data_IF_900325868509
#
_entry.id   IF_900325868509
#
_cell.length_a   1.000
_cell.length_b   1.000
_cell.length_c   1.000
_cell.angle_alpha   90.00
_cell.angle_beta   90.00
_cell.angle_gamma   90.00
#
_symmetry.space_group_name_H-M   'P 1'
#
loop_
_entity.id
_entity.type
_entity.pdbx_description
1 polymer ?
#
# COMPACT_ATOMS: atom_id res chain seq x y z
N UNK A 1 11.01 19.86 19.30
CA UNK A 1 9.67 19.43 19.09
C UNK A 1 8.80 20.15 19.48
N UNK A 2 8.27 20.80 18.14
CA UNK A 2 7.37 21.51 18.12
C UNK A 2 6.97 21.87 16.09
N UNK A 3 6.11 21.10 15.21
CA UNK A 3 6.11 21.22 14.16
C UNK A 3 5.63 19.85 13.47
N UNK A 4 5.73 18.71 13.70
CA UNK A 4 5.51 17.07 13.40
C UNK A 4 3.98 17.09 13.34
N UNK A 5 3.56 17.28 14.29
CA UNK A 5 1.64 17.32 14.36
C UNK A 5 1.02 18.12 13.09
N UNK A 6 1.59 19.37 12.99
CA UNK A 6 1.16 20.09 11.95
C UNK A 6 1.28 19.94 10.65
N UNK A 7 2.11 19.49 10.28
CA UNK A 7 3.05 18.62 9.30
C UNK A 7 1.89 17.44 8.34
N UNK A 8 1.98 16.54 9.84
CA UNK A 8 1.46 15.44 9.49
C UNK A 8 -0.17 15.72 8.99
N UNK A 9 -0.76 17.14 9.87
CA UNK A 9 -2.18 17.39 9.80
C UNK A 9 -2.51 17.72 8.55
N UNK A 10 -1.76 18.78 7.86
CA UNK A 10 -1.61 19.41 6.69
C UNK A 10 -1.63 17.86 5.30
N UNK A 11 -0.71 17.14 6.16
CA UNK A 11 -0.28 15.91 4.97
C UNK A 11 -1.78 14.98 4.78
N UNK A 12 -2.60 14.54 5.83
CA UNK A 12 -3.99 13.76 6.24
C UNK A 12 -4.64 14.83 5.50
N UNK A 13 -4.59 16.42 5.33
CA UNK A 13 -5.69 17.25 4.94
C UNK A 13 -5.47 17.34 3.15
N UNK A 14 -4.32 17.03 2.82
CA UNK A 14 -3.69 16.69 1.52
C UNK A 14 -4.04 15.56 0.66
N UNK A 15 -4.19 14.10 1.73
CA UNK A 15 -4.08 12.81 0.72
C UNK A 15 -5.66 12.27 1.50
N UNK A 16 -6.72 13.30 2.33
CA UNK A 16 -7.87 12.74 2.58
C UNK A 16 -8.40 14.27 2.12
N UNK A 17 -9.30 14.47 0.81
CA UNK A 17 -10.06 15.07 0.86
C UNK A 17 -11.57 15.00 1.63
N UNK A 18 -11.89 15.92 2.87
CA UNK A 18 -13.05 15.86 3.81
C UNK A 18 -14.16 15.21 2.85
N UNK A 19 -14.63 14.44 2.91
CA UNK A 19 -16.51 14.76 2.06
C UNK A 19 -16.88 16.20 3.11
N UNK A 20 -17.46 16.88 2.36
CA UNK A 20 -18.32 18.16 3.02
C UNK A 20 -19.83 17.60 2.33
N UNK A 21 -20.97 17.43 3.44
CA UNK A 21 -22.00 17.12 3.22
C UNK A 21 -22.65 18.45 2.94
N UNK A 22 -23.29 18.67 1.94
CA UNK A 22 -24.39 19.39 1.34
C UNK A 22 -24.41 21.41 2.08
N UNK A 23 -23.55 21.56 1.17
CA UNK A 23 -24.29 22.99 0.72
C UNK A 23 -25.27 23.53 -0.34
N UNK A 24 -26.86 23.78 -0.18
CA UNK A 24 -27.95 24.04 -0.82
C UNK A 24 -27.38 25.34 -1.62
N UNK A 25 -27.15 25.98 -2.81
CA UNK A 25 -27.15 27.20 -3.68
C UNK A 25 -28.13 28.04 -3.20
N UNK A 26 -27.50 29.15 -2.82
CA UNK A 26 -28.67 30.61 -2.87
C UNK A 26 -27.11 31.40 -3.60
N UNK A 27 -27.59 31.96 -4.87
CA UNK A 27 -27.19 32.88 -5.39
C UNK A 27 -26.90 34.33 -4.86
N UNK A 28 -26.50 35.43 -5.25
CA UNK A 28 -26.60 36.89 -5.33
C UNK A 28 -25.49 36.94 -6.48
N UNK A 29 -26.00 38.41 -7.07
CA UNK A 29 -25.67 38.71 -8.17
C UNK A 29 -24.42 39.93 -8.02
N UNK A 30 -23.63 39.88 -9.21
CA UNK A 30 -22.12 40.41 -9.23
C UNK A 30 -21.84 41.66 -9.09
N UNK A 31 -20.95 41.96 -7.75
CA UNK A 31 -20.57 43.34 -7.66
C UNK A 31 -19.46 43.63 -8.40
N UNK A 32 -19.30 44.63 -9.02
CA UNK A 32 -17.95 45.26 -9.63
C UNK A 32 -16.95 44.99 -9.48
N UNK A 33 -15.57 45.15 -10.30
CA UNK A 33 -14.14 45.13 -9.78
C UNK A 33 -13.63 46.24 -9.20
N UNK A 34 -13.15 45.78 -8.32
CA UNK A 34 -11.70 47.03 -7.52
C UNK A 34 -10.41 46.56 -7.72
N UNK A 35 -9.91 47.36 -8.34
CA UNK A 35 -8.40 47.57 -8.52
C UNK A 35 -7.39 47.45 -7.55
N UNK A 36 -7.04 46.21 -6.92
CA UNK A 36 -6.06 46.24 -5.37
C UNK A 36 -4.79 45.86 -6.56
N UNK A 37 -3.91 46.97 -5.65
CA UNK A 37 -2.60 47.00 -6.01
C UNK A 37 -1.68 46.05 -5.92
N UNK A 38 -0.71 45.38 -6.37
CA UNK A 38 -0.07 44.24 -6.52
C UNK A 38 0.90 44.65 -5.16
N UNK A 39 1.25 43.75 -3.75
CA UNK A 39 2.52 43.82 -3.04
C UNK A 39 3.10 42.85 -3.44
N UNK A 40 4.47 44.00 -4.08
CA UNK A 40 6.22 43.74 -4.26
C UNK A 40 6.15 42.89 -3.35
N UNK A 41 6.29 41.53 -3.01
CA UNK A 41 7.15 40.79 -2.41
C UNK A 41 8.70 40.47 -2.72
N UNK A 42 9.42 41.00 -1.98
CA UNK A 42 11.02 40.82 -2.12
C UNK A 42 11.12 39.68 -1.94
N UNK A 43 11.75 38.89 -3.07
CA UNK A 43 12.28 37.83 -2.71
C UNK A 43 13.54 37.67 -2.28
N UNK A 44 13.52 37.40 -1.05
CA UNK A 44 14.48 37.34 0.11
C UNK A 44 15.29 35.64 -0.18
N UNK A 45 16.40 36.04 -1.27
CA UNK A 45 16.57 34.58 -1.54
C UNK A 45 16.98 33.53 -0.06
N UNK A 46 16.50 33.17 0.10
CA UNK A 46 17.00 32.50 1.36
C UNK A 46 18.21 31.69 0.36
N UNK A 47 19.37 31.97 1.03
CA UNK A 47 20.28 31.00 0.82
C UNK A 47 20.38 29.62 1.67
N UNK A 48 19.56 28.48 1.78
CA UNK A 48 19.94 27.52 1.95
C UNK A 48 20.27 26.85 1.15
N UNK A 49 21.67 26.28 1.49
CA UNK A 49 22.49 25.48 0.62
C UNK A 49 22.21 24.20 1.29
N UNK A 50 20.82 23.52 1.73
CA UNK A 50 20.42 22.51 2.23
C UNK A 50 19.27 22.03 1.55
N UNK A 51 19.26 20.53 0.96
CA UNK A 51 18.34 20.10 -0.38
C UNK A 51 16.79 20.05 1.13
N UNK A 52 15.32 19.93 0.68
CA UNK A 52 14.80 19.70 0.74
C UNK A 52 14.51 18.07 1.06
N UNK A 53 13.70 18.07 2.70
CA UNK A 53 13.68 16.62 3.08
C UNK A 53 12.95 15.65 2.07
N UNK A 54 13.32 14.53 1.84
CA UNK A 54 12.35 13.77 1.06
C UNK A 54 11.22 13.10 1.49
N UNK A 55 10.33 12.98 0.70
CA UNK A 55 9.00 12.40 1.30
C UNK A 55 8.82 11.23 0.19
N UNK A 56 9.18 10.30 0.74
CA UNK A 56 8.70 9.14 -0.55
C UNK A 56 7.85 7.97 -0.10
N UNK A 57 6.58 8.28 -0.73
CA UNK A 57 4.95 7.15 -0.83
C UNK A 57 5.33 6.43 -1.63
N UNK A 58 5.25 5.31 -1.07
CA UNK A 58 5.27 3.75 -1.45
C UNK A 58 3.82 3.65 -1.73
N UNK A 59 3.20 2.98 -2.51
CA UNK A 59 2.01 2.82 -3.25
C UNK A 59 2.57 0.98 -3.68
N UNK A 60 2.01 -0.20 -2.67
CA UNK A 60 2.01 -1.30 -3.25
C UNK A 60 1.06 -2.17 -3.47
N UNK A 61 0.58 -2.69 -4.42
CA UNK A 61 -0.65 -3.45 -4.41
C UNK A 61 -0.18 -4.83 -4.06
N UNK A 62 -0.87 -5.16 -3.19
CA UNK A 62 -0.84 -6.54 -2.64
C UNK A 62 -1.53 -7.39 -3.67
N UNK A 63 -1.08 -7.98 -4.32
CA UNK A 63 -2.05 -9.00 -5.47
C UNK A 63 -2.06 -10.37 -4.96
N UNK A 64 -3.03 -11.16 -5.57
CA UNK A 64 -3.53 -12.44 -5.51
C UNK A 64 -2.09 -13.46 -6.15
N UNK A 65 -1.98 -13.04 -6.95
CA UNK A 65 -0.57 -13.90 -8.12
C UNK A 65 0.70 -13.26 -7.68
N UNK A 66 0.79 -11.47 -8.17
CA UNK A 66 1.79 -11.09 -8.12
C UNK A 66 1.23 -9.61 -7.51
N UNK A 67 2.27 -9.25 -7.27
CA UNK A 67 2.35 -7.90 -6.20
C UNK A 67 3.69 -6.75 -7.14
N UNK A 68 2.73 -5.67 -7.08
CA UNK A 68 3.95 -4.61 -7.56
C UNK A 68 3.73 -3.38 -6.82
N UNK A 69 5.11 -2.59 -7.09
CA UNK A 69 4.78 -1.37 -6.15
C UNK A 69 5.63 -0.34 -6.88
N UNK A 70 4.65 0.86 -6.76
CA UNK A 70 5.25 2.89 -7.16
C UNK A 70 5.86 3.54 -6.06
N UNK A 71 7.30 3.80 -6.20
CA UNK A 71 7.48 4.92 -5.00
C UNK A 71 6.84 6.24 -6.09
N UNK A 72 6.88 6.76 -5.50
CA UNK A 72 6.95 8.83 -5.11
C UNK A 72 7.48 10.05 -4.64
N UNK A 73 8.35 10.41 -5.23
CA UNK A 73 8.92 11.53 -4.24
C UNK A 73 7.54 12.44 -4.40
N UNK A 74 7.43 12.75 -3.08
CA UNK A 74 6.22 13.37 -2.70
C UNK A 74 6.43 15.12 -3.45
N UNK A 75 7.72 15.18 -3.39
CA UNK A 75 8.09 17.00 -2.80
C UNK A 75 8.30 17.19 -4.69
N UNK A 76 9.59 16.53 -5.13
CA UNK A 76 9.67 16.31 -6.72
C UNK A 76 8.31 16.12 -7.44
N UNK A 77 7.38 15.46 -6.97
CA UNK A 77 5.87 14.42 -7.79
C UNK A 77 6.35 14.14 -8.88
N UNK A 78 7.85 13.25 -8.53
CA UNK A 78 8.52 12.36 -9.50
C UNK A 78 7.52 10.77 -8.85
N UNK A 79 7.25 9.97 -9.87
CA UNK A 79 7.07 8.59 -9.42
C UNK A 79 8.21 7.92 -10.62
N UNK A 80 8.23 6.41 -9.73
CA UNK A 80 8.79 5.56 -10.13
C UNK A 80 8.40 4.09 -10.10
N UNK A 81 8.44 3.30 -11.08
CA UNK A 81 8.03 1.99 -10.73
C UNK A 81 9.16 1.32 -10.03
N UNK A 82 8.82 0.26 -9.10
CA UNK A 82 10.20 -0.57 -8.12
C UNK A 82 10.04 -1.63 -9.33
N UNK A 83 11.73 -2.36 -9.64
CA UNK A 83 12.16 -3.63 -10.15
C UNK A 83 12.83 -4.59 -9.28
N UNK A 84 12.08 -5.51 -9.21
CA UNK A 84 12.81 -6.09 -7.90
C UNK A 84 14.34 -6.96 -8.42
N UNK A 85 14.96 -7.36 -7.53
CA UNK A 85 16.47 -7.02 -7.94
C UNK A 85 16.82 -8.43 -9.61
N UNK A 86 17.27 -8.47 -10.44
CA UNK A 86 17.66 -9.84 -11.11
C UNK A 86 16.52 -9.67 -12.27
N UNK A 87 15.42 -8.95 -11.95
CA UNK A 87 14.34 -9.20 -12.95
C UNK A 87 13.95 -8.32 -13.88
N UNK A 88 15.63 -7.61 -14.09
CA UNK A 88 15.54 -6.30 -14.99
C UNK A 88 15.40 -6.94 -16.53
N UNK A 89 15.79 -8.23 -17.19
CA UNK A 89 16.14 -8.93 -18.58
C UNK A 89 14.14 -9.69 -18.29
N UNK A 90 13.56 -10.09 -17.62
CA UNK A 90 12.32 -10.50 -17.53
C UNK A 90 10.73 -9.74 -18.37
N UNK A 91 10.20 -10.66 -18.80
CA UNK A 91 8.86 -9.80 -19.87
C UNK A 91 8.05 -8.98 -19.11
N UNK A 92 8.15 -9.31 -17.55
CA UNK A 92 7.61 -8.30 -16.81
C UNK A 92 8.26 -8.11 -15.46
N UNK A 93 9.07 -6.70 -15.38
CA UNK A 93 10.12 -7.31 -14.61
C UNK A 93 9.92 -6.22 -13.49
N UNK A 94 8.49 -5.99 -13.05
CA UNK A 94 8.06 -5.22 -11.85
C UNK A 94 6.94 -5.74 -11.13
N UNK A 95 6.69 -6.89 -11.40
CA UNK A 95 6.03 -8.14 -10.87
C UNK A 95 6.63 -8.62 -9.68
N UNK A 96 6.31 -8.93 -8.66
CA UNK A 96 6.68 -10.06 -7.68
C UNK A 96 5.67 -10.34 -7.09
N UNK A 97 6.89 -11.87 -7.46
CA UNK A 97 5.84 -13.19 -6.94
C UNK A 97 4.86 -13.14 -5.64
N UNK A 98 3.58 -13.08 -5.11
CA UNK A 98 3.20 -13.33 -4.25
C UNK A 98 3.14 -14.92 -3.75
N UNK A 99 3.55 -16.05 -3.75
CA UNK A 99 4.30 -16.97 -3.66
C UNK A 99 5.42 -17.12 -2.53
N UNK A 100 4.96 -18.00 -1.64
CA UNK A 100 6.17 -18.18 -0.77
C UNK A 100 6.26 -19.85 -0.66
N UNK A 101 7.66 -20.34 -0.17
CA UNK A 101 7.91 -21.65 0.02
C UNK A 101 7.76 -22.04 0.87
N UNK A 102 7.42 -22.83 1.24
CA UNK A 102 7.86 -23.47 2.57
C UNK A 102 8.63 -25.31 2.35
N UNK A 103 9.71 -25.09 3.23
CA UNK A 103 10.43 -26.53 3.29
C UNK A 103 11.38 -26.51 4.61
N UNK A 104 10.94 -27.74 5.47
CA UNK A 104 11.69 -27.80 6.64
C UNK A 104 11.40 -27.33 7.50
N UNK A 105 10.25 -26.72 7.88
CA UNK A 105 9.82 -25.73 8.59
C UNK A 105 10.29 -23.64 8.39
N UNK A 106 10.85 -24.43 7.01
CA UNK A 106 11.27 -22.82 6.56
C UNK A 106 10.82 -22.11 5.41
N UNK A 107 10.54 -20.67 5.51
CA UNK A 107 9.90 -19.92 4.73
C UNK A 107 11.31 -18.87 3.79
N UNK A 108 10.88 -18.75 2.33
CA UNK A 108 11.42 -18.68 1.65
C UNK A 108 10.19 -17.81 0.64
N UNK A 109 11.17 -16.70 0.24
CA UNK A 109 10.18 -16.42 -1.48
C UNK A 109 10.34 -17.03 -3.18
N UNK A 110 9.60 -16.74 -3.73
CA UNK A 110 9.96 -17.04 -4.81
C UNK A 110 10.55 -15.76 -5.62
N UNK A 111 11.92 -16.38 -6.33
CA UNK A 111 12.59 -14.92 -6.80
C UNK A 111 11.90 -14.93 -8.56
N UNK A 112 12.02 -16.44 -9.04
CA UNK A 112 11.63 -16.58 -10.07
C UNK A 112 10.31 -16.54 -10.94
N UNK A 113 9.61 -15.98 -11.15
CA UNK A 113 7.69 -16.17 -11.96
C UNK A 113 7.51 -17.08 -12.91
N UNK A 114 8.51 -17.48 -13.52
CA UNK A 114 8.85 -18.53 -14.88
C UNK A 114 7.98 -19.90 -14.42
N UNK A 115 7.29 -20.39 -13.34
CA UNK A 115 6.64 -21.48 -12.80
C UNK A 115 5.38 -21.05 -11.92
N UNK A 116 4.32 -20.81 -12.04
CA UNK A 116 3.16 -20.24 -11.39
C UNK A 116 2.81 -21.39 -10.11
N UNK A 117 3.29 -22.63 -10.04
CA UNK A 117 2.95 -24.06 -9.24
C UNK A 117 4.12 -24.40 -9.19
N UNK A 118 4.86 -24.01 -7.53
CA UNK A 118 5.60 -24.76 -6.92
C UNK A 118 5.74 -26.19 -5.73
N UNK A 119 6.24 -27.26 -6.20
CA UNK A 119 6.20 -28.12 -4.60
C UNK A 119 6.44 -27.50 -3.52
N UNK A 120 5.15 -27.57 -2.61
CA UNK A 120 5.48 -26.63 -1.41
C UNK A 120 5.44 -25.05 -1.26
N UNK A 121 4.41 -24.44 -2.35
CA UNK A 121 3.97 -23.23 -2.59
C UNK A 121 3.23 -23.06 -1.69
N UNK A 122 2.73 -21.89 -1.58
CA UNK A 122 2.20 -21.23 -0.11
C UNK A 122 1.65 -20.11 -0.82
N UNK A 123 0.22 -20.30 -1.60
CA UNK A 123 -0.30 -19.64 -3.04
C UNK A 123 -1.42 -18.67 -2.24
N UNK A 124 -2.10 -17.46 -2.76
CA UNK A 124 -3.12 -16.61 -2.71
C UNK A 124 -2.97 -15.87 -1.50
N UNK A 125 -1.93 -15.82 -0.92
CA UNK A 125 -2.23 -15.27 0.49
C UNK A 125 -2.94 -14.10 1.02
N UNK A 126 -3.02 -13.26 -0.32
CA UNK A 126 -4.08 -12.19 0.40
C UNK A 126 -5.36 -12.84 0.28
N UNK A 127 -5.76 -13.61 -0.16
CA UNK A 127 -6.78 -14.49 -0.20
C UNK A 127 -7.10 -14.74 1.26
N UNK A 128 -6.54 -15.61 1.28
CA UNK A 128 -5.81 -17.04 2.73
C UNK A 128 -6.21 -16.11 3.77
N UNK A 129 -5.40 -14.76 4.13
CA UNK A 129 -5.69 -13.50 4.67
C UNK A 129 -7.30 -13.33 4.87
N UNK A 130 -7.94 -12.90 4.17
CA UNK A 130 -9.59 -12.89 3.94
C UNK A 130 -10.23 -13.60 4.79
N UNK A 131 -10.10 -15.32 4.15
CA UNK A 131 -10.71 -16.47 4.92
C UNK A 131 -10.18 -16.63 6.23
N UNK A 132 -9.11 -16.28 6.84
CA UNK A 132 -8.84 -15.98 8.04
C UNK A 132 -9.90 -15.19 9.10
N UNK A 133 -9.36 -13.89 8.22
CA UNK A 133 -10.28 -12.56 9.05
C UNK A 133 -11.90 -12.51 9.01
N UNK A 134 -12.39 -13.30 7.92
CA UNK A 134 -13.82 -13.98 8.01
C UNK A 134 -14.07 -15.38 8.74
N UNK A 135 -12.65 -16.17 9.48
CA UNK A 135 -13.28 -17.23 9.79
C UNK A 135 -13.64 -18.77 9.17
N UNK A 136 -13.23 -18.65 7.74
CA UNK A 136 -13.85 -19.25 6.93
C UNK A 136 -12.85 -20.23 6.47
N UNK A 137 -12.74 -21.40 7.82
CA UNK A 137 -11.86 -21.83 7.55
C UNK A 137 -11.41 -23.67 7.19
N UNK A 138 -12.76 -23.13 6.35
CA UNK A 138 -13.16 -24.61 5.54
C UNK A 138 -12.63 -24.48 3.81
N UNK A 139 -12.79 -23.19 3.64
CA UNK A 139 -11.76 -22.50 2.66
C UNK A 139 -10.82 -23.26 1.64
N UNK A 140 -11.22 -23.83 0.44
CA UNK A 140 -9.87 -24.48 -0.06
C UNK A 140 -8.46 -23.66 -0.40
N UNK A 141 -8.45 -22.39 -0.35
CA UNK A 141 -7.51 -21.56 -0.15
C UNK A 141 -6.72 -22.07 0.57
N UNK A 142 -6.73 -22.08 2.38
CA UNK A 142 -6.39 -22.93 3.27
C UNK A 142 -6.01 -23.85 3.10
N UNK A 143 -6.18 -24.90 1.85
CA UNK A 143 -5.46 -26.15 2.24
C UNK A 143 -4.10 -26.12 2.08
N UNK A 144 -3.62 -25.54 0.75
CA UNK A 144 -2.07 -25.60 1.55
C UNK A 144 -1.05 -24.86 2.26
N UNK A 145 -1.72 -24.17 3.32
CA UNK A 145 -1.77 -24.05 4.56
C UNK A 145 -1.93 -25.17 5.91
N UNK A 146 -2.64 -25.32 5.55
CA UNK A 146 -3.03 -26.31 6.50
C UNK A 146 -2.35 -27.84 6.23
N UNK A 147 -1.96 -27.90 5.05
CA UNK A 147 -0.74 -29.19 4.80
C UNK A 147 0.43 -29.05 4.85
N UNK A 148 0.60 -27.36 4.71
CA UNK A 148 2.43 -27.32 5.15
C UNK A 148 2.67 -27.14 7.08
N UNK A 149 1.76 -27.06 7.69
CA UNK A 149 1.36 -27.21 9.10
C UNK A 149 1.32 -28.89 9.84
N UNK A 150 0.71 -29.57 8.60
CA UNK A 150 0.47 -30.59 9.30
C UNK A 150 -1.32 -30.28 10.16
N UNK A 151 -1.53 -31.47 11.31
CA UNK A 151 -2.39 -31.32 11.86
C UNK A 151 -2.72 -30.28 12.91
N UNK A 152 -3.15 -29.18 12.89
CA UNK A 152 -3.38 -27.75 13.54
C UNK A 152 -4.53 -27.63 13.74
N UNK A 153 -4.71 -26.55 14.90
CA UNK A 153 -5.96 -25.98 15.66
C UNK A 153 -5.99 -24.65 14.47
N UNK A 154 -7.54 -24.40 14.53
CA UNK A 154 -7.30 -23.03 13.85
C UNK A 154 -6.56 -21.54 14.34
N UNK A 155 -6.17 -21.46 15.71
CA UNK A 155 -5.58 -20.55 16.08
C UNK A 155 -4.26 -20.68 15.23
N UNK A 156 -3.65 -21.57 15.62
CA UNK A 156 -2.16 -22.04 14.85
C UNK A 156 -2.45 -21.63 13.35
N UNK A 157 -2.85 -22.55 13.00
CA UNK A 157 -3.06 -21.66 10.93
C UNK A 157 -3.29 -20.48 10.99
N UNK A 158 -4.42 -19.79 12.07
CA UNK A 158 -4.82 -18.03 11.57
C UNK A 158 -3.32 -17.70 11.72
N UNK A 159 -2.46 -17.84 12.97
CA UNK A 159 -1.05 -17.00 13.05
C UNK A 159 -0.21 -17.60 12.06
N UNK A 160 -0.40 -18.81 11.47
CA UNK A 160 0.97 -19.33 10.44
C UNK A 160 0.61 -18.42 9.31
N UNK A 161 -0.99 -18.19 8.68
CA UNK A 161 -0.98 -17.64 7.42
C UNK A 161 -1.16 -15.79 7.93
N UNK A 162 -1.05 -15.69 8.94
CA UNK A 162 -0.34 -14.10 9.34
C UNK A 162 0.93 -13.98 9.51
N UNK A 163 1.82 -14.72 9.67
CA UNK A 163 3.01 -15.04 9.46
C UNK A 163 3.73 -15.17 8.29
N UNK A 164 3.14 -15.82 7.62
CA UNK A 164 3.39 -16.07 6.28
C UNK A 164 3.22 -14.15 5.41
N UNK A 165 2.15 -13.55 5.58
CA UNK A 165 1.91 -12.45 5.34
C UNK A 165 2.84 -10.96 5.51
N UNK A 166 2.97 -11.49 6.97
CA UNK A 166 4.09 -10.61 7.40
C UNK A 166 5.65 -10.62 7.08
N UNK A 167 5.69 -12.20 6.82
CA UNK A 167 7.46 -12.18 5.66
C UNK A 167 7.32 -11.90 4.70
N UNK A 168 6.08 -12.13 4.19
CA UNK A 168 5.90 -11.73 2.73
C UNK A 168 6.18 -10.11 2.19
N UNK A 169 5.55 -9.02 3.38
CA UNK A 169 5.42 -7.86 3.17
C UNK A 169 6.92 -7.15 3.51
N UNK A 170 6.73 -7.95 4.60
CA UNK A 170 8.50 -7.12 5.89
C UNK A 170 9.96 -7.28 4.71
N UNK A 171 10.09 -8.62 3.78
CA UNK A 171 11.04 -8.55 2.64
C UNK A 171 10.75 -7.79 1.64
N UNK A 172 9.65 -7.46 1.49
CA UNK A 172 9.38 -7.09 -0.07
C UNK A 172 9.49 -5.07 0.36
N UNK A 173 8.97 -4.71 1.49
CA UNK A 173 9.34 -3.35 2.11
C UNK A 173 10.70 -2.84 1.91
N UNK A 174 11.86 -3.78 3.07
CA UNK A 174 13.00 -3.93 3.07
C UNK A 174 13.93 -4.03 1.64
N UNK A 175 13.45 -4.67 0.81
CA UNK A 175 14.04 -4.45 -0.61
C UNK A 175 13.86 -2.93 -1.00
N UNK A 176 12.69 -2.53 -1.49
CA UNK A 176 11.95 -1.21 -1.78
C UNK A 176 12.82 -0.40 -1.20
N UNK A 177 12.86 0.21 0.22
CA UNK A 177 13.42 0.79 1.00
C UNK A 177 15.29 1.13 0.62
N UNK A 178 15.24 -0.51 0.31
CA UNK A 178 16.84 -0.49 0.08
C UNK A 178 16.90 0.49 -1.92
N UNK A 179 15.85 0.18 -2.14
CA UNK A 179 16.38 0.69 -3.76
C UNK A 179 15.99 2.47 -4.04
N UNK A 180 15.27 2.75 -3.01
CA UNK A 180 14.87 4.22 -2.58
C UNK A 180 16.30 4.92 -1.92
N UNK A 181 16.76 3.90 -1.29
CA UNK A 181 18.40 4.72 -1.02
C UNK A 181 19.24 4.65 -2.08
N UNK A 182 19.17 3.49 -3.06
CA UNK A 182 20.08 3.30 -3.44
C UNK A 182 20.18 4.65 -5.00
N UNK A 183 18.41 4.85 -4.91
CA UNK A 183 18.07 5.99 -6.16
C UNK A 183 17.90 7.02 -5.29
N UNK A 184 18.38 7.25 -4.14
CA UNK A 184 18.38 8.66 -3.60
C UNK A 184 18.87 8.33 -2.41
N UNK A 185 20.83 9.05 -3.24
CA UNK A 185 22.22 8.59 -2.15
C UNK A 185 22.20 9.37 -0.86
N UNK A 186 21.56 10.59 -0.76
CA UNK A 186 21.30 11.17 0.73
C UNK A 186 20.33 11.27 1.55
N UNK A 187 19.53 10.17 1.08
CA UNK A 187 17.78 9.72 1.67
C UNK A 187 18.33 9.21 3.61
N UNK A 188 17.97 9.71 4.30
CA UNK A 188 18.20 9.13 5.57
C UNK A 188 19.73 9.60 6.36
N UNK A 189 20.30 11.14 5.68
CA UNK A 189 21.16 11.78 5.94
C UNK A 189 20.53 13.50 6.53
N UNK A 190 18.92 12.95 6.46
CA UNK A 190 18.22 14.39 7.89
C UNK A 190 17.28 13.41 8.40
N UNK A 191 17.24 13.62 9.52
CA UNK A 191 15.86 13.07 10.43
C UNK A 191 14.60 13.64 10.10
N UNK A 192 14.62 14.17 9.12
CA UNK A 192 13.05 15.13 8.53
C UNK A 192 12.99 14.18 7.23
N UNK A 193 13.58 13.14 6.40
CA UNK A 193 13.12 12.24 5.29
C UNK A 193 12.43 11.11 6.19
N UNK A 194 11.04 11.12 5.34
CA UNK A 194 9.93 10.12 5.36
C UNK A 194 9.91 9.19 4.64
N UNK A 195 9.32 8.06 4.98
CA UNK A 195 8.97 7.15 3.65
C UNK A 195 7.39 6.23 4.28
N UNK A 196 6.17 6.66 3.94
CA UNK A 196 5.41 6.34 4.12
C UNK A 196 4.45 4.88 3.09
N UNK A 197 3.99 4.20 3.10
CA UNK A 197 2.88 3.24 2.69
C UNK A 197 1.45 3.44 2.40
N UNK A 198 1.08 3.25 1.18
CA UNK A 198 0.05 2.77 0.77
C UNK A 198 -0.60 1.45 0.89
N UNK A 199 -0.78 0.33 1.23
CA UNK A 199 -1.21 -1.20 0.89
C UNK A 199 -2.85 -0.85 0.01
N UNK A 200 -2.96 -1.61 -0.91
CA UNK A 200 -3.89 -1.78 -1.75
C UNK A 200 -4.63 -3.19 -1.36
N UNK A 201 -5.95 -3.21 -0.81
CA UNK A 201 -6.87 -4.42 -0.38
C UNK A 201 -8.12 -4.53 -0.97
N UNK A 202 -8.49 -6.05 -0.87
CA UNK A 202 -9.64 -6.20 -1.95
C UNK A 202 -10.97 -5.47 -1.28
N UNK A 203 -11.92 -4.91 -2.49
CA UNK A 203 -13.05 -3.59 -1.99
C UNK A 203 -13.90 -4.19 -1.34
N UNK A 204 -14.33 -5.75 -1.99
CA UNK A 204 -15.78 -6.12 -1.60
C UNK A 204 -15.48 -6.71 0.28
N UNK A 205 -14.49 -6.48 0.66
CA UNK A 205 -14.35 -6.95 2.30
C UNK A 205 -13.39 -5.33 2.68
N UNK A 206 -12.69 -4.85 2.33
CA UNK A 206 -12.24 -3.21 3.09
C UNK A 206 -12.46 -3.00 3.87
N UNK A 207 -14.32 -2.85 3.73
CA UNK A 207 -14.90 -2.04 4.76
C UNK A 207 -15.40 -2.77 5.77
N UNK A 208 -15.22 -4.38 5.54
CA UNK A 208 -15.01 -5.16 6.67
C UNK A 208 -14.84 -5.03 7.87
N UNK A 209 -14.99 -4.49 9.12
CA UNK A 209 -13.72 -4.10 10.47
C UNK A 209 -13.05 -5.06 10.60
N UNK A 210 -13.13 -6.59 10.82
CA UNK A 210 -12.43 -7.68 11.03
C UNK A 210 -11.06 -7.66 10.17
N UNK A 211 -11.51 -7.70 8.42
CA UNK A 211 -10.59 -7.71 7.43
C UNK A 211 -9.29 -6.88 7.91
N UNK A 212 -9.99 -5.24 7.84
CA UNK A 212 -9.26 -4.05 7.85
C UNK A 212 -8.54 -4.06 8.82
N UNK A 213 -8.69 -4.79 10.27
CA UNK A 213 -8.02 -5.17 11.42
C UNK A 213 -6.96 -5.64 11.55
N UNK A 214 -7.05 -7.01 10.28
CA UNK A 214 -6.12 -7.83 10.15
C UNK A 214 -5.03 -7.12 9.31
N UNK A 215 -5.61 -6.74 8.21
CA UNK A 215 -4.82 -5.79 7.52
C UNK A 215 -3.58 -4.89 7.70
N UNK A 216 -4.46 -4.17 8.90
CA UNK A 216 -3.71 -2.83 9.26
C UNK A 216 -2.54 -3.54 10.33
N UNK A 217 -2.69 -4.94 11.03
CA UNK A 217 -2.02 -5.28 11.71
C UNK A 217 -0.76 -5.79 11.28
N UNK A 218 -0.80 -6.50 10.19
CA UNK A 218 -0.21 -6.98 9.27
C UNK A 218 0.47 -6.35 8.31
N UNK A 219 0.38 -5.12 8.06
CA UNK A 219 0.94 -4.24 7.32
C UNK A 219 1.81 -3.56 8.05
N UNK A 220 1.47 -2.86 9.78
CA UNK A 220 1.89 -2.76 10.82
C UNK A 220 3.57 -3.26 10.67
N UNK A 221 3.11 -4.94 11.17
CA UNK A 221 4.47 -5.76 11.67
C UNK A 221 5.09 -5.89 10.21
N UNK A 222 4.68 -6.30 9.12
CA UNK A 222 5.63 -5.87 8.30
C UNK A 222 6.36 -5.26 8.20
N UNK A 223 6.28 -3.20 8.60
CA UNK A 223 6.92 -2.33 8.47
C UNK A 223 7.88 -2.27 9.28
N UNK A 224 7.50 -2.81 10.87
CA UNK A 224 8.66 -2.81 11.43
C UNK A 224 9.41 -3.91 11.54
N UNK A 225 9.34 -4.72 11.27
CA UNK A 225 10.16 -6.14 11.01
C UNK A 225 10.81 -5.97 9.18
N UNK A 226 10.78 -4.84 8.66
CA UNK A 226 11.31 -4.49 6.87
C UNK A 226 12.62 -4.40 7.07
N UNK A 227 13.84 -4.20 7.97
CA UNK A 227 14.96 -4.27 8.01
C UNK A 227 15.42 -5.99 8.37
N UNK A 228 14.86 -6.70 9.20
CA UNK A 228 14.94 -7.94 10.00
C UNK A 228 14.74 -8.58 8.47
N UNK A 229 14.24 -8.92 7.74
CA UNK A 229 13.12 -9.87 6.74
C UNK A 229 13.84 -9.04 5.43
N UNK A 230 14.60 -8.00 5.46
CA UNK A 230 14.99 -7.69 4.26
C UNK A 230 15.58 -8.91 2.99
N UNK A 231 14.57 -8.50 1.62
CA UNK A 231 14.73 -9.60 1.04
C UNK A 231 14.72 -10.96 1.10
N UNK A 232 13.79 -11.19 1.65
CA UNK A 232 13.18 -12.46 2.18
C UNK A 232 14.10 -13.20 2.29
N UNK A 233 14.89 -12.89 4.00
CA UNK A 233 16.43 -14.52 3.94
C UNK A 233 15.20 -15.27 4.00
N UNK A 234 16.04 -16.75 4.28
CA UNK A 234 15.53 -18.29 4.23
C UNK A 234 15.35 -18.44 5.87
N UNK A 235 14.34 -18.25 6.37
CA UNK A 235 13.52 -17.68 8.11
C UNK A 235 12.95 -19.29 8.40
N UNK A 236 13.47 -19.77 9.81
CA UNK A 236 11.83 -20.48 10.39
C UNK A 236 11.18 -20.11 10.46
N UNK A 237 10.09 -20.46 10.45
CA UNK A 237 8.86 -20.31 10.84
C UNK A 237 8.74 -19.47 12.01
N UNK A 238 9.21 -20.59 13.30
CA UNK A 238 9.21 -19.81 14.75
C UNK A 238 10.16 -18.42 14.61
N UNK A 239 11.18 -18.54 13.99
CA UNK A 239 11.41 -17.02 14.18
C UNK A 239 10.74 -16.14 13.31
N UNK A 240 10.36 -16.03 12.56
CA UNK A 240 9.14 -14.97 12.46
C UNK A 240 8.11 -14.72 13.72
N UNK A 241 7.60 -16.15 14.24
CA UNK A 241 7.06 -15.79 15.16
C UNK A 241 7.40 -15.11 16.25
N UNK A 242 8.76 -15.42 16.78
CA UNK A 242 9.70 -14.99 17.73
C UNK A 242 9.91 -13.25 17.86
N UNK A 243 10.29 -12.71 16.21
CA UNK A 243 10.13 -11.63 15.79
C UNK A 243 9.13 -10.85 16.53
N UNK A 244 7.73 -11.21 15.68
CA UNK A 244 6.42 -10.70 16.30
C UNK A 244 6.16 -10.38 17.74
N UNK A 245 6.70 -11.34 18.72
CA UNK A 245 6.31 -11.58 19.96
C UNK A 245 6.81 -10.08 20.41
N UNK A 246 8.30 -9.82 19.75
CA UNK A 246 9.11 -8.82 20.36
C UNK A 246 8.22 -7.77 19.97
N UNK A 247 7.48 -7.16 18.60
CA UNK A 247 6.97 -5.82 18.74
C UNK A 247 5.78 -5.81 19.44
N UNK A 248 4.88 -6.91 19.69
CA UNK A 248 4.03 -6.83 20.77
C UNK A 248 3.75 -6.04 22.30
N UNK A 249 5.54 -5.67 22.51
CA UNK A 249 5.99 -4.94 23.58
C UNK A 249 6.38 -4.11 23.56
N UNK A 250 6.44 -3.63 22.00
CA UNK A 250 7.08 -2.03 21.59
C UNK A 250 5.82 -1.04 20.62
N UNK A 251 4.80 -0.33 21.47
CA UNK A 251 3.79 0.65 20.36
C UNK A 251 4.73 1.75 19.97
N UNK A 252 5.66 1.77 18.89
CA UNK A 252 5.80 3.01 18.52
C UNK A 252 4.80 3.14 17.89
N UNK A 253 4.49 4.80 18.07
CA UNK A 253 2.85 5.46 17.58
C UNK A 253 3.80 6.09 15.96
N UNK A 254 5.01 6.03 15.91
CA UNK A 254 5.40 7.06 14.81
C UNK A 254 5.19 5.87 13.74
N UNK A 255 5.53 4.59 13.85
CA UNK A 255 5.37 3.53 12.66
C UNK A 255 3.69 3.40 12.04
N UNK A 256 2.75 3.67 12.99
CA UNK A 256 1.24 3.64 12.29
C UNK A 256 1.05 5.04 11.70
N UNK A 257 1.87 5.98 11.85
CA UNK A 257 1.43 7.36 11.43
C UNK A 257 2.20 6.63 9.38
N UNK A 258 3.10 5.91 9.46
CA UNK A 258 3.46 5.47 7.95
C UNK A 258 2.99 4.25 7.23
N UNK A 259 1.80 3.95 7.66
CA UNK A 259 1.06 2.73 6.97
C UNK A 259 -0.34 3.35 7.21
N UNK A 260 -0.90 3.00 6.03
CA UNK A 260 -2.29 2.93 5.75
C UNK A 260 -2.70 1.65 4.56
N UNK A 261 -4.28 1.37 4.68
CA UNK A 261 -4.51 0.68 3.94
C UNK A 261 -5.58 1.14 2.82
N UNK A 262 -5.67 0.74 1.76
CA UNK A 262 -6.58 1.57 0.80
C UNK A 262 -7.37 0.65 0.20
N UNK A 263 -8.58 0.62 -0.79
CA UNK A 263 -9.35 -0.33 -1.53
C UNK A 263 -8.56 -0.21 -2.83
N UNK A 264 -8.60 -1.56 -2.93
CA UNK A 264 -7.61 -1.80 -4.30
C UNK A 264 -8.57 -0.49 -6.04
N UNK A 265 -9.77 -1.16 -6.52
CA UNK A 265 -10.69 -0.44 -6.85
C UNK A 265 -10.45 1.13 -7.12
N UNK A 266 -10.34 1.71 -5.81
CA UNK A 266 -9.96 3.74 -5.59
C UNK A 266 -8.66 3.46 -6.32
N UNK A 267 -7.69 2.92 -6.35
CA UNK A 267 -6.07 2.66 -6.67
C UNK A 267 -6.35 2.97 -7.96
N UNK A 268 -6.83 2.11 -8.68
CA UNK A 268 -6.64 2.05 -9.81
C UNK A 268 -7.76 3.27 -10.87
N UNK A 269 -8.64 3.51 -9.67
CA UNK A 269 -9.70 4.67 -10.49
C UNK A 269 -9.00 5.86 -10.34
N UNK A 270 -7.99 6.20 -8.97
CA UNK A 270 -7.20 7.35 -9.04
C UNK A 270 -6.14 7.24 -10.11
N UNK A 271 -5.54 5.94 -10.74
CA UNK A 271 -4.82 6.14 -11.74
C UNK A 271 -4.98 6.61 -13.08
N UNK A 272 -6.39 6.15 -13.22
CA UNK A 272 -7.58 6.69 -14.44
C UNK A 272 -7.42 8.23 -14.41
N UNK A 273 -7.88 9.05 -13.33
CA UNK A 273 -8.18 10.05 -12.98
C UNK A 273 -6.96 11.38 -13.03
N UNK A 274 -5.91 11.00 -12.50
CA UNK A 274 -4.87 11.48 -12.95
C UNK A 274 -3.97 11.34 -13.96
N UNK A 275 -4.33 10.71 -15.20
CA UNK A 275 -3.90 10.42 -16.54
C UNK A 275 -4.24 11.80 -17.35
N UNK A 276 -3.33 12.35 -18.27
CA UNK A 276 -3.80 13.41 -19.13
C UNK A 276 -4.49 13.24 -20.10
N UNK A 277 -5.17 11.89 -20.37
CA UNK A 277 -6.18 11.61 -21.28
C UNK A 277 -7.78 11.45 -20.79
N UNK A 278 -7.46 11.29 -19.47
CA UNK A 278 -9.18 11.07 -18.77
C UNK A 278 -9.85 12.05 -18.98
N UNK A 279 -11.29 11.97 -19.60
CA UNK A 279 -12.08 12.94 -19.47
C UNK A 279 -13.39 12.63 -18.74
N UNK A 280 -13.89 13.77 -18.23
CA UNK A 280 -15.28 13.93 -17.86
C UNK A 280 -16.55 12.32 -17.99
N UNK A 281 -17.01 11.74 -17.59
CA UNK A 281 -17.87 10.77 -17.74
C UNK A 281 -18.38 9.32 -16.83
N UNK A 282 -18.83 8.14 -17.37
CA UNK A 282 -18.99 7.29 -16.31
C UNK A 282 -18.27 6.13 -17.11
N UNK A 283 -17.64 5.62 -16.06
CA UNK A 283 -16.74 4.30 -16.34
C UNK A 283 -16.95 3.10 -15.52
N UNK A 284 -17.24 1.65 -16.00
CA UNK A 284 -16.90 0.41 -15.67
C UNK A 284 -15.28 0.38 -15.66
N UNK A 285 -14.97 -0.53 -14.26
CA UNK A 285 -13.44 -0.40 -13.82
C UNK A 285 -13.49 -1.76 -13.79
N UNK A 286 -13.00 -2.74 -14.52
CA UNK A 286 -12.97 -4.09 -14.69
C UNK A 286 -11.66 -4.61 -14.33
N UNK A 287 -11.26 -4.64 -12.70
CA UNK A 287 -10.08 -5.64 -12.36
C UNK A 287 -10.04 -7.37 -13.12
N UNK A 288 -9.57 -8.33 -13.31
CA UNK A 288 -9.30 -9.65 -13.74
C UNK A 288 -7.79 -9.89 -12.88
N UNK A 289 -7.98 -9.88 -11.59
CA UNK A 289 -6.70 -10.77 -11.12
C UNK A 289 -6.66 -12.45 -11.27
N UNK A 290 -5.56 -12.76 -10.63
CA UNK A 290 -5.49 -14.42 -10.99
C UNK A 290 -6.56 -15.20 -10.63
N UNK A 291 -6.82 -14.75 -9.62
CA UNK A 291 -7.74 -15.66 -8.66
C UNK A 291 -9.16 -14.32 -7.81
N UNK A 292 -9.54 -12.75 -8.55
CA UNK A 292 -10.31 -12.25 -8.12
C UNK A 292 -10.86 -11.31 -9.23
N UNK A 293 -12.39 -11.14 -9.67
CA UNK A 293 -12.80 -10.26 -10.69
C UNK A 293 -13.18 -8.80 -9.63
N UNK A 294 -12.86 -7.65 -9.74
CA UNK A 294 -13.14 -6.75 -9.25
C UNK A 294 -14.12 -5.49 -9.75
N UNK A 295 -15.30 -5.22 -10.26
CA UNK A 295 -15.90 -4.97 -11.19
C UNK A 295 -16.30 -3.28 -9.93
N UNK A 296 -16.65 -1.94 -10.35
CA UNK A 296 -16.65 -0.68 -10.06
C UNK A 296 -17.06 0.26 -11.19
N UNK A 297 -18.09 0.35 -11.04
CA UNK A 297 -18.93 1.92 -11.95
C UNK A 297 -18.65 3.42 -10.91
N UNK A 298 -17.86 3.71 -11.63
CA UNK A 298 -17.58 5.45 -11.36
C UNK A 298 -18.29 6.41 -12.36
N UNK A 299 -18.33 7.68 -11.86
CA UNK A 299 -19.08 8.78 -12.43
C UNK A 299 -17.35 9.58 -12.30
N UNK A 300 -17.45 10.07 -13.27
CA UNK A 300 -16.04 11.19 -12.65
C UNK A 300 -16.39 12.64 -13.82
N UNK A 301 -16.23 13.81 -12.81
CA UNK A 301 -16.61 14.61 -13.48
C UNK A 301 -15.28 15.75 -13.09
N UNK A 302 -15.42 16.75 -14.13
CA UNK A 302 -13.56 18.07 -13.75
C UNK A 302 -14.26 19.01 -14.58
N UNK A 303 -14.78 20.01 -13.39
CA UNK A 303 -14.93 20.99 -13.58
C UNK A 303 -14.37 22.27 -12.87
N UNK A 304 -13.46 23.15 -13.53
CA UNK A 304 -12.59 24.16 -12.67
C UNK A 304 -11.75 23.78 -11.96
N UNK A 305 -10.75 22.60 -12.27
CA UNK A 305 -9.75 22.26 -10.95
C UNK A 305 -9.97 21.44 -10.22
N UNK A 306 -11.71 21.18 -10.06
CA UNK A 306 -12.02 19.66 -9.18
C UNK A 306 -12.34 18.57 -10.04
N UNK A 307 -11.90 17.71 -9.14
CA UNK A 307 -12.25 16.56 -9.45
C UNK A 307 -13.11 15.69 -8.78
N UNK A 308 -14.17 15.28 -9.43
CA UNK A 308 -15.19 14.80 -8.16
C UNK A 308 -15.70 13.40 -8.89
N UNK A 309 -15.36 12.05 -8.20
CA UNK A 309 -15.59 11.01 -8.05
C UNK A 309 -16.69 10.47 -7.16
N UNK A 310 -17.92 9.80 -8.27
CA UNK A 310 -18.85 9.44 -7.37
C UNK A 310 -18.69 7.74 -7.69
N UNK A 311 -18.67 6.77 -6.76
CA UNK A 311 -18.82 5.54 -6.78
C UNK A 311 -20.10 4.73 -6.70
N UNK A 312 -20.62 3.81 -7.70
CA UNK A 312 -22.06 3.09 -7.51
C UNK A 312 -21.66 1.73 -7.44
N UNK A 313 -21.92 1.19 -6.14
CA UNK A 313 -21.90 0.20 -5.50
C UNK A 313 -23.21 -0.37 -6.43
N UNK A 314 -23.17 -1.43 -6.49
CA UNK A 314 -24.13 -2.36 -6.89
C UNK A 314 -24.90 -3.24 -5.92
N UNK A 315 -26.17 -2.59 -5.48
CA UNK A 315 -26.72 -3.06 -4.40
C UNK A 315 -27.04 -4.69 -5.02
N UNK A 316 -26.49 -5.43 -4.01
CA UNK A 316 -26.30 -7.03 -3.57
C UNK A 316 -27.45 -7.10 -2.67
#
# INVERSE_FOLDING_TARGET
MSNWKGFLQRLKEKLFVKKSEKYIATYSPPQQAKTVSVPQVEVGRKSSSEREPYFVQIGFDFGTAYSKCVCRDVITNKAWVYLPAGSERMEHPFLISSVLLMRNGKLSHVENPGSDYHANGLYHLKHALEKVALRQWHDPVLDPYRNALGESDVNQLAAFVRNCAVYFLAGAFGEIRGQVRQRLPSFGMRADDYVAVNLAVPVADAERPEVNRLYNQVLFEAWVLMDDLNRHPVVDVAEVERLLTKISKKEDLTVKDACFIYPEASANVQGFVRSRVSSPGIYLFSDTGAGTVDQSVFIFLRDDNCEHLTYRTPHK
#
